data_IF_294224019218
#
_entry.id   IF_294224019218
#
_cell.length_a   1.000
_cell.length_b   1.000
_cell.length_c   1.000
_cell.angle_alpha   90.00
_cell.angle_beta   90.00
_cell.angle_gamma   90.00
#
_symmetry.space_group_name_H-M   'P 1'
#
loop_
_entity.id
_entity.type
_entity.pdbx_description
1 polymer ?
#
# COMPACT_ATOMS: atom_id res chain seq x y z
N UNK A 1 -26.84 9.09 -3.63
CA UNK A 1 -25.80 10.30 -2.50
C UNK A 1 -25.09 11.79 -3.58
N UNK A 2 -25.32 12.28 -3.31
CA UNK A 2 -24.54 13.86 -3.93
C UNK A 2 -23.09 13.70 -3.70
N UNK A 3 -22.25 14.29 -5.00
CA UNK A 3 -20.92 13.61 -5.47
C UNK A 3 -20.29 14.60 -3.86
N UNK A 4 -20.69 14.90 -3.32
CA UNK A 4 -20.25 15.93 -2.15
C UNK A 4 -19.91 14.68 -1.05
N UNK A 5 -20.75 14.01 -0.72
CA UNK A 5 -20.45 13.08 0.39
C UNK A 5 -19.61 11.52 0.17
N UNK A 6 -19.68 11.46 -1.06
CA UNK A 6 -18.61 10.21 -1.70
C UNK A 6 -16.80 10.95 -1.58
N UNK A 7 -16.80 12.11 -1.57
CA UNK A 7 -15.62 12.58 -1.42
C UNK A 7 -15.25 12.78 -0.25
N UNK A 8 -15.87 12.62 0.70
CA UNK A 8 -15.56 13.18 2.09
C UNK A 8 -15.68 11.30 2.93
N UNK A 9 -15.66 10.53 2.25
CA UNK A 9 -15.65 9.70 2.20
C UNK A 9 -14.95 8.56 1.85
N UNK A 10 -14.28 8.97 0.58
CA UNK A 10 -12.86 8.40 -0.06
C UNK A 10 -12.51 9.89 -0.75
N UNK A 11 -11.76 10.52 -0.04
CA UNK A 11 -10.57 11.66 -0.45
C UNK A 11 -9.41 12.02 -1.68
N UNK A 12 -9.24 10.56 -2.01
CA UNK A 12 -8.77 10.37 -3.16
C UNK A 12 -9.29 10.58 -4.32
N UNK A 13 -10.72 10.60 -4.19
CA UNK A 13 -11.58 10.78 -5.40
C UNK A 13 -11.72 12.35 -6.22
N UNK A 14 -10.90 13.24 -5.10
CA UNK A 14 -11.27 14.73 -5.34
C UNK A 14 -10.43 15.27 -6.67
N UNK A 15 -9.07 14.73 -6.94
CA UNK A 15 -8.95 14.94 -8.48
C UNK A 15 -9.70 14.21 -9.30
N UNK A 16 -10.44 13.48 -9.43
CA UNK A 16 -11.54 12.66 -10.91
C UNK A 16 -12.70 13.41 -10.73
N UNK A 17 -13.48 13.32 -12.24
CA UNK A 17 -14.76 13.06 -12.06
C UNK A 17 -15.79 11.92 -12.06
N UNK A 18 -15.81 11.91 -10.92
CA UNK A 18 -16.99 10.81 -10.42
C UNK A 18 -18.08 10.97 -11.10
N UNK A 19 -18.62 9.54 -12.23
CA UNK A 19 -19.50 9.44 -13.12
C UNK A 19 -20.72 9.30 -13.00
N UNK A 20 -20.51 7.76 -11.97
CA UNK A 20 -21.53 7.45 -11.09
C UNK A 20 -21.10 6.48 -10.46
N UNK A 21 -22.01 5.80 -9.33
CA UNK A 21 -21.45 5.30 -7.94
C UNK A 21 -22.89 4.19 -8.23
N UNK A 22 -22.79 2.99 -8.07
CA UNK A 22 -23.51 1.96 -7.91
C UNK A 22 -23.35 1.47 -6.33
N UNK A 23 -24.62 0.92 -5.52
CA UNK A 23 -24.27 0.52 -4.52
C UNK A 23 -24.95 -0.84 -4.70
N UNK A 24 -24.17 -1.84 -4.28
CA UNK A 24 -25.15 -3.27 -4.00
C UNK A 24 -24.18 -3.76 -2.67
N UNK A 25 -24.60 -5.06 -2.36
CA UNK A 25 -24.30 -5.51 -1.01
C UNK A 25 -23.61 -6.18 -1.15
N UNK A 26 -22.37 -6.50 -2.44
CA UNK A 26 -21.30 -7.56 -2.38
C UNK A 26 -20.20 -5.92 -2.69
N UNK A 27 -20.72 -4.91 -3.23
CA UNK A 27 -19.65 -4.27 -3.85
C UNK A 27 -19.82 -2.69 -3.89
N UNK A 28 -19.07 -1.55 -3.50
CA UNK A 28 -19.39 -0.51 -3.96
C UNK A 28 -18.96 0.23 -5.71
N UNK A 29 -19.56 -0.03 -6.69
CA UNK A 29 -18.77 0.48 -7.70
C UNK A 29 -18.78 1.74 -7.89
N UNK A 30 -17.91 2.48 -8.33
CA UNK A 30 -17.31 3.98 -8.74
C UNK A 30 -16.63 3.84 -9.66
N UNK A 31 -17.37 4.86 -11.13
CA UNK A 31 -17.06 4.92 -12.40
C UNK A 31 -16.62 6.21 -12.18
N UNK A 32 -15.23 6.67 -12.59
CA UNK A 32 -14.56 7.90 -12.83
C UNK A 32 -13.86 7.84 -13.83
N UNK A 33 -13.22 9.06 -14.34
CA UNK A 33 -12.35 9.95 -15.36
C UNK A 33 -11.83 11.05 -14.65
N UNK A 34 -10.52 11.07 -15.26
CA UNK A 34 -9.78 11.91 -15.51
C UNK A 34 -10.25 13.48 -16.31
N UNK A 35 -10.09 14.14 -15.68
CA UNK A 35 -10.51 15.49 -16.17
C UNK A 35 -9.64 15.95 -17.18
N UNK A 36 -10.61 16.26 -18.53
CA UNK A 36 -10.03 17.04 -19.57
C UNK A 36 -9.22 18.41 -19.67
N UNK A 37 -7.98 18.55 -20.04
CA UNK A 37 -7.44 19.68 -20.25
C UNK A 37 -6.96 20.18 -18.93
N UNK A 38 -6.00 19.50 -17.88
CA UNK A 38 -5.30 19.44 -16.50
C UNK A 38 -4.34 19.41 -17.45
N UNK A 39 -2.57 19.47 -17.52
CA UNK A 39 -1.59 19.14 -17.66
C UNK A 39 -1.43 17.86 -16.64
N UNK A 40 -0.64 17.24 -17.13
CA UNK A 40 -0.20 15.73 -15.92
C UNK A 40 1.67 15.66 -16.52
N UNK A 41 2.63 15.69 -15.56
CA UNK A 41 3.67 15.45 -15.71
C UNK A 41 4.10 13.59 -16.47
N UNK A 42 4.88 13.75 -17.40
CA UNK A 42 5.48 12.75 -17.59
C UNK A 42 6.30 12.12 -17.00
N UNK A 43 6.01 11.11 -16.73
CA UNK A 43 6.36 9.65 -15.67
C UNK A 43 8.00 9.31 -16.14
N UNK A 44 8.82 9.75 -17.05
CA UNK A 44 9.82 9.62 -17.28
C UNK A 44 10.57 11.10 -16.93
N UNK A 45 10.16 11.91 -17.52
CA UNK A 45 11.10 13.13 -17.10
C UNK A 45 10.34 14.46 -17.03
N UNK A 46 9.22 14.12 -16.29
CA UNK A 46 8.31 15.35 -15.65
C UNK A 46 7.53 16.50 -16.15
N UNK A 47 8.15 16.54 -17.64
CA UNK A 47 7.23 17.55 -19.02
C UNK A 47 5.91 17.20 -18.67
N UNK A 48 5.33 18.26 -18.19
CA UNK A 48 3.76 18.71 -18.09
C UNK A 48 3.17 18.22 -19.91
N UNK A 49 1.88 18.04 -19.82
CA UNK A 49 1.80 18.12 -21.41
C UNK A 49 0.17 17.43 -20.91
N UNK A 50 -0.67 18.37 -21.77
CA UNK A 50 -2.20 18.40 -22.03
C UNK A 50 -2.32 17.31 -23.06
N UNK A 51 -1.63 16.89 -24.09
CA UNK A 51 -2.26 16.35 -25.84
C UNK A 51 -2.38 14.72 -25.53
N UNK A 52 -3.76 14.76 -25.26
CA UNK A 52 -4.31 13.39 -25.42
C UNK A 52 -3.83 12.53 -26.43
N UNK A 53 -3.54 11.28 -26.56
CA UNK A 53 -3.43 10.02 -27.57
C UNK A 53 -4.23 9.55 -27.33
N UNK A 54 -4.85 9.01 -26.57
CA UNK A 54 -6.20 7.88 -25.77
C UNK A 54 -6.33 7.70 -24.20
N UNK A 55 -7.57 7.73 -24.29
CA UNK A 55 -7.82 7.29 -22.82
C UNK A 55 -8.14 5.35 -22.84
N UNK A 56 -7.80 4.77 -21.50
CA UNK A 56 -8.01 3.63 -21.14
C UNK A 56 -8.67 3.25 -19.70
N UNK A 57 -9.02 2.30 -19.59
CA UNK A 57 -9.85 1.65 -18.19
C UNK A 57 -8.99 0.98 -17.24
N UNK A 58 -8.76 1.89 -15.86
CA UNK A 58 -8.13 0.86 -14.97
C UNK A 58 -8.85 0.53 -13.57
N UNK A 59 -8.80 -0.74 -13.52
CA UNK A 59 -9.78 -0.96 -11.97
C UNK A 59 -9.06 -1.00 -11.06
N UNK A 60 -8.83 -0.49 -9.98
CA UNK A 60 -8.44 0.08 -8.74
C UNK A 60 -9.64 -0.76 -7.42
N UNK A 61 -8.59 -1.41 -6.43
CA UNK A 61 -9.09 -1.51 -4.84
C UNK A 61 -8.92 -0.69 -4.00
N UNK A 62 -9.80 0.03 -3.35
CA UNK A 62 -9.64 0.27 -1.93
C UNK A 62 -9.81 -0.29 -0.83
N UNK A 63 -9.91 0.66 0.69
CA UNK A 63 -9.99 0.34 1.84
C UNK A 63 -11.68 0.21 1.76
N UNK A 64 -12.46 -1.05 2.40
CA UNK A 64 -13.61 -1.19 2.34
C UNK A 64 -14.39 -0.10 2.55
N UNK A 65 -15.64 0.43 2.05
CA UNK A 65 -16.68 1.26 2.59
C UNK A 65 -18.10 0.54 3.27
N UNK A 66 -18.01 0.59 4.60
CA UNK A 66 -19.19 -0.07 5.36
C UNK A 66 -19.41 -1.51 5.14
N UNK A 67 -17.87 -2.85 5.05
CA UNK A 67 -18.13 -3.92 5.15
C UNK A 67 -17.79 -4.05 4.09
N UNK A 68 -18.06 -3.21 2.84
CA UNK A 68 -18.17 -3.38 1.32
C UNK A 68 -16.77 -3.11 0.43
N UNK A 69 -16.24 -3.87 -0.25
CA UNK A 69 -15.08 -3.72 -1.12
C UNK A 69 -15.59 -2.73 -1.77
N UNK A 70 -14.97 -1.26 -1.83
CA UNK A 70 -14.98 -0.47 -3.11
C UNK A 70 -14.25 -1.14 -4.49
N UNK A 71 -14.90 -0.69 -5.71
CA UNK A 71 -14.24 -0.97 -7.02
C UNK A 71 -14.73 0.40 -7.87
N UNK A 72 -13.21 0.74 -8.45
CA UNK A 72 -12.59 2.23 -9.06
C UNK A 72 -12.67 1.75 -10.35
N UNK A 73 -13.52 1.74 -11.33
CA UNK A 73 -13.15 1.86 -12.45
C UNK A 73 -13.37 3.05 -12.71
N UNK A 74 -11.77 3.72 -13.47
CA UNK A 74 -10.99 4.98 -13.85
C UNK A 74 -10.63 4.71 -15.28
N UNK A 75 -11.23 5.86 -15.88
CA UNK A 75 -10.77 5.97 -17.42
C UNK A 75 -9.79 7.11 -17.23
N UNK A 76 -8.38 6.91 -17.25
CA UNK A 76 -7.41 7.33 -17.64
C UNK A 76 -6.71 8.07 -18.89
N UNK A 77 -6.42 9.12 -18.84
CA UNK A 77 -5.66 9.62 -20.02
C UNK A 77 -4.00 8.97 -20.37
N UNK A 78 -4.52 8.75 -21.31
CA UNK A 78 -2.53 8.67 -22.22
C UNK A 78 -2.29 9.73 -23.00
N UNK A 79 -1.14 10.09 -22.59
CA UNK A 79 -0.49 11.27 -23.14
C UNK A 79 0.78 11.48 -23.75
N UNK A 80 0.73 12.41 -24.70
CA UNK A 80 2.13 12.33 -25.52
C UNK A 80 3.28 13.32 -24.60
N UNK A 81 4.24 12.71 -24.43
CA UNK A 81 5.36 13.48 -23.97
C UNK A 81 6.17 14.47 -25.11
N UNK A 82 5.79 15.61 -24.42
CA UNK A 82 6.69 16.46 -25.72
C UNK A 82 7.60 16.98 -25.76
N UNK A 83 8.20 16.55 -24.95
CA UNK A 83 10.11 16.62 -24.71
C UNK A 83 10.48 15.25 -25.36
N UNK A 84 11.03 15.65 -26.32
CA UNK A 84 12.19 15.19 -27.42
C UNK A 84 13.20 14.24 -27.32
N UNK A 85 13.94 14.33 -26.35
CA UNK A 85 14.86 13.83 -25.56
C UNK A 85 14.22 12.91 -24.42
N UNK A 86 12.75 13.04 -23.94
CA UNK A 86 12.18 11.65 -23.18
C UNK A 86 12.50 10.63 -23.85
N UNK A 87 12.73 9.48 -23.78
CA UNK A 87 12.79 7.92 -24.23
C UNK A 87 11.52 7.67 -24.01
N UNK A 88 10.55 8.26 -23.15
CA UNK A 88 8.87 7.41 -23.37
C UNK A 88 8.06 8.71 -24.57
N UNK A 89 7.65 7.99 -25.57
CA UNK A 89 6.82 9.12 -26.44
C UNK A 89 5.65 8.95 -25.51
N UNK A 90 5.08 7.94 -25.20
CA UNK A 90 3.33 8.54 -24.55
C UNK A 90 3.57 7.87 -23.40
N UNK A 91 2.86 8.64 -21.90
CA UNK A 91 2.84 8.07 -20.55
C UNK A 91 1.34 8.16 -20.37
N UNK A 92 0.67 6.81 -19.37
CA UNK A 92 -0.76 7.24 -18.70
C UNK A 92 0.06 8.38 -17.89
N UNK A 93 -1.27 9.01 -17.37
CA UNK A 93 -1.13 10.01 -16.80
C UNK A 93 -1.68 9.21 -14.66
N UNK A 94 -0.76 10.02 -13.74
CA UNK A 94 -1.19 9.58 -12.93
C UNK A 94 -1.79 10.51 -12.08
N UNK A 95 -2.99 9.91 -10.99
CA UNK A 95 -3.51 11.03 -9.93
C UNK A 95 -2.84 10.63 -9.23
N UNK A 96 -2.39 12.07 -8.13
CA UNK A 96 -2.27 12.10 -6.67
C UNK A 96 -3.05 11.14 -5.97
N UNK A 97 -2.68 10.15 -5.15
CA UNK A 97 -3.66 9.45 -3.86
C UNK A 97 -4.64 8.41 -4.83
N UNK A 98 -4.77 8.28 -6.09
CA UNK A 98 -5.40 7.14 -6.20
C UNK A 98 -4.52 6.04 -7.22
N UNK A 99 -3.61 7.01 -7.71
CA UNK A 99 -2.92 5.88 -8.68
C UNK A 99 -1.41 5.84 -8.74
N UNK A 100 -1.13 4.84 -8.73
CA UNK A 100 0.40 4.41 -9.07
C UNK A 100 0.40 3.48 -10.27
N UNK A 101 1.81 3.62 -11.32
CA UNK A 101 2.51 2.67 -12.08
C UNK A 101 2.38 1.93 -11.57
N UNK A 102 1.59 0.61 -12.61
CA UNK A 102 1.13 -0.84 -12.55
C UNK A 102 0.55 -1.48 -11.19
N UNK A 103 0.28 -0.45 -10.01
CA UNK A 103 -0.08 -0.99 -8.78
C UNK A 103 -2.26 -0.91 -9.90
N UNK A 104 -2.63 -2.17 -9.07
CA UNK A 104 -4.04 -1.85 -8.96
C UNK A 104 -4.68 -2.04 -7.39
N UNK A 105 -4.20 -1.44 -6.72
CA UNK A 105 -4.59 -1.00 -5.75
C UNK A 105 -4.46 0.76 -5.31
N UNK A 106 -5.55 1.27 -4.75
CA UNK A 106 -4.86 2.50 -4.06
C UNK A 106 -3.63 2.80 -3.25
N UNK A 107 -2.69 4.03 -3.18
CA UNK A 107 -1.76 4.08 -2.16
C UNK A 107 -2.37 3.73 -0.62
N UNK A 108 -3.79 4.56 -0.62
CA UNK A 108 -4.20 4.04 0.80
C UNK A 108 -4.19 2.73 1.34
N UNK A 109 -4.75 1.68 0.30
CA UNK A 109 -4.98 0.31 0.51
C UNK A 109 -3.68 -0.50 0.64
N UNK A 110 -3.03 0.25 -0.33
CA UNK A 110 -1.54 -0.56 -0.21
C UNK A 110 -0.22 -0.40 0.99
N UNK A 111 -1.06 1.10 1.87
CA UNK A 111 -0.42 1.19 3.07
C UNK A 111 -0.46 0.28 4.18
N UNK A 112 -2.41 0.27 4.31
CA UNK A 112 -2.85 -0.24 4.87
C UNK A 112 -2.54 -2.44 4.99
N UNK A 113 -2.13 -2.69 3.07
CA UNK A 113 -1.65 -4.03 3.36
C UNK A 113 -0.15 -4.03 3.86
N UNK A 114 0.84 -3.30 3.93
CA UNK A 114 1.95 -2.86 4.31
C UNK A 114 1.88 -2.94 5.96
N UNK A 115 0.73 -2.32 7.01
CA UNK A 115 1.00 -1.85 7.94
C UNK A 115 0.80 -3.52 8.39
N UNK A 116 -0.30 -4.13 7.77
CA UNK A 116 -1.12 -5.85 8.06
C UNK A 116 0.14 -6.67 8.33
N UNK A 117 1.06 -6.67 7.09
CA UNK A 117 2.32 -7.39 6.62
C UNK A 117 2.98 -7.04 7.93
N UNK A 118 3.08 -5.75 8.19
CA UNK A 118 4.26 -5.62 9.26
C UNK A 118 3.89 -6.41 10.45
N UNK A 119 2.63 -6.25 10.88
CA UNK A 119 2.04 -6.56 12.15
C UNK A 119 2.18 -8.19 12.39
N UNK A 120 1.55 -8.47 11.18
CA UNK A 120 0.78 -10.04 11.06
C UNK A 120 1.47 -11.46 10.40
N UNK A 121 2.65 -10.39 9.39
CA UNK A 121 2.62 -11.31 9.00
C UNK A 121 2.51 -11.96 7.59
N UNK A 122 3.30 -13.34 6.77
CA UNK A 122 2.38 -13.87 5.74
C UNK A 122 1.08 -14.26 5.72
N UNK A 123 0.53 -15.25 6.93
CA UNK A 123 -0.88 -16.36 6.60
C UNK A 123 -2.00 -15.55 7.53
N UNK A 124 -1.14 -14.67 8.51
CA UNK A 124 -1.93 -13.96 9.96
C UNK A 124 -2.69 -12.63 8.62
N UNK A 125 -1.63 -12.01 8.24
CA UNK A 125 -2.30 -10.69 7.22
C UNK A 125 -2.70 -11.38 6.31
N UNK A 126 -2.60 -12.25 5.68
CA UNK A 126 -3.72 -12.86 4.54
C UNK A 126 -5.28 -13.44 5.35
N UNK A 127 -5.11 -13.71 6.46
CA UNK A 127 -6.24 -14.02 7.07
C UNK A 127 -6.89 -12.45 7.50
N UNK A 128 -6.53 -11.62 8.19
CA UNK A 128 -7.07 -10.40 8.40
C UNK A 128 -7.20 -9.93 7.17
N UNK A 129 -6.72 -9.19 6.67
CA UNK A 129 -6.78 -9.19 4.71
C UNK A 129 -8.36 -9.58 4.49
N UNK A 130 -8.46 -10.84 4.73
CA UNK A 130 -9.77 -11.21 4.48
C UNK A 130 -10.91 -11.07 4.71
N UNK A 131 -11.16 -10.64 6.54
CA UNK A 131 -11.83 -9.93 6.88
C UNK A 131 -12.25 -9.09 6.76
N UNK A 132 -11.19 -7.81 6.27
CA UNK A 132 -11.52 -6.66 5.87
C UNK A 132 -11.81 -6.94 4.29
N UNK A 133 -12.29 -8.03 3.70
CA UNK A 133 -12.99 -8.28 2.38
C UNK A 133 -11.66 -7.53 1.39
N UNK A 134 -10.51 -7.44 1.72
CA UNK A 134 -9.21 -7.72 1.12
C UNK A 134 -8.68 -9.04 0.18
N UNK A 135 -8.70 -9.18 -0.91
CA UNK A 135 -7.99 -11.21 -0.93
C UNK A 135 -6.70 -11.02 -1.65
N UNK A 136 -5.59 -11.21 -0.76
CA UNK A 136 -4.34 -11.18 -0.70
C UNK A 136 -4.00 -12.90 -0.62
N UNK A 137 -2.75 -13.14 -1.19
CA UNK A 137 -2.30 -14.33 -0.91
C UNK A 137 -1.35 -14.21 -0.01
N UNK A 138 -1.10 -15.21 1.37
CA UNK A 138 -0.12 -15.27 2.01
C UNK A 138 1.55 -14.66 1.27
N UNK A 139 1.47 -15.34 0.24
CA UNK A 139 3.00 -14.94 -0.60
C UNK A 139 3.25 -13.47 -1.06
N UNK A 140 1.57 -13.03 -1.46
CA UNK A 140 1.58 -11.59 -1.79
C UNK A 140 1.58 -10.54 -0.47
N UNK A 141 0.85 -10.83 0.83
CA UNK A 141 1.34 -10.02 1.90
C UNK A 141 2.87 -10.15 2.06
N UNK A 142 3.91 -10.86 1.85
CA UNK A 142 5.02 -11.52 2.64
C UNK A 142 5.85 -10.11 0.93
N UNK A 143 5.33 -10.30 -0.11
CA UNK A 143 6.36 -9.46 -0.80
C UNK A 143 5.82 -8.30 -1.13
N UNK A 144 4.96 -7.78 -0.27
CA UNK A 144 4.48 -6.57 0.26
C UNK A 144 5.46 -6.15 1.34
N UNK A 145 5.39 -6.66 1.90
CA UNK A 145 6.68 -6.21 3.28
C UNK A 145 7.91 -6.36 3.15
N UNK A 146 8.32 -7.41 2.18
CA UNK A 146 9.96 -6.96 1.75
C UNK A 146 10.00 -5.67 0.98
N UNK A 147 9.19 -5.03 0.78
CA UNK A 147 9.66 -3.95 -0.34
C UNK A 147 9.06 -2.40 0.86
N UNK A 148 8.80 -2.83 2.22
CA UNK A 148 8.37 -1.97 3.19
C UNK A 148 9.98 -1.35 3.13
N UNK A 149 10.39 0.25 3.41
CA UNK A 149 12.08 0.48 3.17
C UNK A 149 12.46 -0.09 4.75
N UNK A 150 13.59 -0.72 5.37
CA UNK A 150 13.93 0.00 6.74
C UNK A 150 13.77 0.86 7.54
N UNK A 151 13.53 1.25 8.72
CA UNK A 151 13.86 2.23 9.31
C UNK A 151 15.11 2.78 8.98
N UNK A 152 15.69 3.39 9.37
CA UNK A 152 16.93 3.76 9.47
C UNK A 152 17.82 2.95 10.49
N UNK A 153 19.28 3.10 10.44
CA UNK A 153 20.03 1.99 11.57
C UNK A 153 19.53 3.08 12.94
N UNK A 154 19.65 2.75 14.09
CA UNK A 154 19.60 3.39 15.21
C UNK A 154 21.24 3.65 15.66
N UNK A 155 21.82 4.10 15.81
CA UNK A 155 23.51 4.57 16.28
C UNK A 155 23.93 3.49 17.88
N UNK A 156 22.25 3.26 18.10
CA UNK A 156 21.93 2.40 19.48
C UNK A 156 21.29 1.30 19.97
N UNK A 157 21.14 0.18 19.22
CA UNK A 157 19.78 -0.62 19.99
C UNK A 157 20.26 -1.28 21.12
N UNK A 158 19.55 -0.74 21.84
CA UNK A 158 19.43 -1.93 23.57
C UNK A 158 18.53 -3.17 22.96
N UNK A 159 18.96 -4.14 22.37
CA UNK A 159 18.27 -5.28 22.26
C UNK A 159 18.14 -6.24 23.44
N UNK A 160 16.83 -6.23 24.12
CA UNK A 160 16.57 -6.91 25.03
C UNK A 160 16.14 -8.67 24.21
N UNK A 161 16.71 -9.78 24.32
CA UNK A 161 16.95 -11.21 23.29
C UNK A 161 15.94 -11.20 24.41
N UNK A 162 14.71 -11.51 23.54
CA UNK A 162 13.73 -12.59 24.04
C UNK A 162 13.35 -13.77 23.16
N UNK A 163 13.92 -15.01 23.61
CA UNK A 163 14.68 -16.29 23.12
C UNK A 163 13.59 -17.27 23.77
N UNK A 164 12.63 -17.40 22.47
CA UNK A 164 12.45 -19.47 23.37
C UNK A 164 11.27 -19.66 22.16
N UNK A 165 11.89 -19.72 20.69
CA UNK A 165 11.39 -20.11 19.47
C UNK A 165 11.87 -21.50 19.41
N UNK A 166 11.35 -22.22 19.77
CA UNK A 166 11.02 -24.06 19.08
C UNK A 166 10.46 -24.12 17.64
N UNK A 167 10.93 -23.75 16.70
CA UNK A 167 11.11 -23.51 15.28
C UNK A 167 11.16 -25.09 14.55
N UNK A 168 9.99 -25.97 14.63
CA UNK A 168 9.65 -27.27 14.34
C UNK A 168 10.50 -27.49 12.83
N UNK A 169 11.72 -28.48 12.60
CA UNK A 169 12.59 -28.46 12.19
C UNK A 169 11.51 -28.86 10.82
N UNK A 170 11.56 -29.01 9.81
CA UNK A 170 11.14 -29.20 8.37
C UNK A 170 11.86 -28.71 7.17
N UNK A 171 12.77 -28.91 7.09
CA UNK A 171 13.87 -28.88 5.69
C UNK A 171 15.18 -28.86 5.89
N UNK A 172 16.02 -29.52 4.97
CA UNK A 172 17.08 -30.08 5.12
C UNK A 172 18.31 -28.92 4.83
N UNK A 173 19.83 -29.01 4.90
CA UNK A 173 20.85 -28.42 4.06
C UNK A 173 20.94 -27.21 3.88
N UNK A 174 21.64 -26.35 4.33
CA UNK A 174 21.98 -24.76 4.41
C UNK A 174 22.45 -24.49 5.36
N UNK A 175 24.35 -24.05 5.02
CA UNK A 175 25.55 -23.59 5.89
C UNK A 175 25.09 -22.60 7.22
N UNK A 176 25.74 -23.15 8.15
CA UNK A 176 25.39 -21.91 9.45
C UNK A 176 26.34 -21.06 9.21
N UNK A 177 26.16 -19.62 9.05
CA UNK A 177 27.19 -18.58 9.29
C UNK A 177 27.72 -18.35 10.50
N UNK A 178 28.86 -18.70 11.27
CA UNK A 178 28.96 -18.34 12.41
C UNK A 178 29.38 -16.89 12.95
N UNK A 179 29.22 -15.97 13.92
CA UNK A 179 29.96 -15.18 14.30
C UNK A 179 29.03 -14.29 16.02
N UNK A 180 28.84 -14.61 16.47
CA UNK A 180 28.05 -14.31 18.12
C UNK A 180 29.01 -14.57 19.36
N UNK A 181 29.85 -13.20 19.58
CA UNK A 181 31.01 -12.85 20.34
C UNK A 181 30.55 -12.58 21.79
N UNK A 182 30.25 -12.98 22.71
CA UNK A 182 29.64 -13.13 23.92
C UNK A 182 30.48 -12.10 25.10
N UNK A 183 29.30 -11.86 25.59
CA UNK A 183 29.76 -10.91 26.92
C UNK A 183 28.49 -10.13 28.18
N UNK A 184 28.32 -10.48 29.10
CA UNK A 184 27.61 -9.85 30.18
C UNK A 184 26.80 -9.93 30.48
N UNK A 185 26.02 -10.19 31.92
CA UNK A 185 25.11 -10.35 32.42
C UNK A 185 24.95 -9.64 33.44
N UNK A 186 24.10 -8.45 33.33
CA UNK A 186 23.30 -7.47 34.87
C UNK A 186 22.19 -7.01 35.06
N UNK A 187 21.95 -7.87 36.03
CA UNK A 187 20.26 -7.99 36.45
C UNK A 187 19.50 -6.99 36.96
N UNK A 188 18.20 -6.45 36.56
CA UNK A 188 17.21 -5.80 36.57
C UNK A 188 16.67 -5.71 38.03
N UNK A 189 16.90 -4.47 39.15
CA UNK A 189 16.27 -4.51 40.47
C UNK A 189 15.15 -3.96 39.86
N UNK A 190 13.96 -5.08 40.59
CA UNK A 190 12.71 -4.08 40.62
C UNK A 190 12.37 -3.00 41.33
N UNK A 191 12.09 -1.97 41.58
CA UNK A 191 11.48 -0.82 42.21
C UNK A 191 10.40 -0.78 42.06
N UNK A 192 9.45 -1.76 42.70
CA UNK A 192 8.05 -1.97 43.43
C UNK A 192 8.16 -0.85 44.61
N UNK A 193 7.71 0.81 43.59
CA UNK A 193 7.18 1.48 45.10
C UNK A 193 5.81 1.22 45.71
N UNK A 194 5.73 0.93 46.83
CA UNK A 194 4.11 1.63 47.24
C UNK A 194 3.81 2.97 47.62
N UNK A 195 2.76 2.83 47.44
CA UNK A 195 1.64 3.82 48.54
C UNK A 195 0.59 4.03 47.81
N UNK A 196 -0.13 2.99 48.81
CA UNK A 196 -1.89 2.65 48.89
C UNK A 196 -1.61 3.00 50.49
N UNK A 197 -2.13 3.76 50.91
CA UNK A 197 -2.99 4.13 52.36
C UNK A 197 -2.50 5.33 52.82
#
# INVERSE_FOLDING_TARGET
>A
MCSVELVSLLPQLSDVQVVSVEVSDAVVAVRARTRSGEPAGCTGCGQLSEWCHSRYARRLADVTLAGRPPRIDLSVRRLYCENTTCPKATFAEQVPGLTVRYQRRTPRLQCLVEDIGVVLAGRGGSRMLRILNIRLSRVAVLSQLMRVPLPPPVEHVVVEAVDDVAAGDHLGGGEVFEGLALGGVVGIDSAVGPDAE
#
